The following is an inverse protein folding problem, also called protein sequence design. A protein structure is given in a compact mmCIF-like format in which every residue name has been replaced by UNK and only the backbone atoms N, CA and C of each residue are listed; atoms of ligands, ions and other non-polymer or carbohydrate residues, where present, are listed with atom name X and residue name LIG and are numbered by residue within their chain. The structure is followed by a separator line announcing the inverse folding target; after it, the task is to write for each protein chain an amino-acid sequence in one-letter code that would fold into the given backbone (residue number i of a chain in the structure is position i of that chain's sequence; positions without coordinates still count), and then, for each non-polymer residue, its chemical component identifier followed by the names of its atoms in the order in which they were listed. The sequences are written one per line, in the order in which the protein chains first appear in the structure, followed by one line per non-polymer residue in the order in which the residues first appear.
data_IF_270866583745
#
_entry.id   IF_270866583745
#
_cell.length_a   1.000
_cell.length_b   1.000
_cell.length_c   1.000
_cell.angle_alpha   90.00
_cell.angle_beta   90.00
_cell.angle_gamma   90.00
#
_symmetry.space_group_name_H-M   'P 1'
#
loop_
_entity.id
_entity.type
_entity.pdbx_description
1 polymer ?
#
# COMPACT_ATOMS: atom_id res chain seq x y z
N UNK A 1 3.56 -48.09 -22.03
CA UNK A 1 4.18 -47.16 -23.08
C UNK A 1 3.30 -45.83 -22.63
N UNK A 2 3.22 -45.22 -22.02
CA UNK A 2 2.54 -44.33 -21.74
C UNK A 2 2.49 -42.77 -22.11
N UNK A 3 2.76 -42.32 -23.11
CA UNK A 3 2.98 -40.93 -23.39
C UNK A 3 2.21 -40.21 -22.37
N UNK A 4 2.65 -38.65 -21.92
CA UNK A 4 1.67 -37.90 -20.95
C UNK A 4 2.43 -36.70 -22.19
N UNK A 5 1.65 -36.27 -22.87
CA UNK A 5 1.09 -34.68 -23.42
C UNK A 5 1.39 -34.34 -22.43
N UNK A 6 2.36 -33.42 -22.71
CA UNK A 6 1.74 -31.61 -21.41
C UNK A 6 0.97 -30.42 -22.52
N UNK A 7 0.24 -29.96 -21.44
CA UNK A 7 -0.40 -29.26 -22.67
C UNK A 7 0.24 -27.54 -22.46
N UNK A 8 0.25 -27.33 -23.95
CA UNK A 8 1.12 -26.26 -24.25
C UNK A 8 0.27 -25.18 -24.20
N UNK A 9 0.47 -24.37 -22.90
CA UNK A 9 -0.34 -23.09 -22.93
C UNK A 9 -0.56 -22.56 -23.72
N UNK A 10 -2.40 -22.58 -24.55
CA UNK A 10 -2.91 -21.39 -25.54
C UNK A 10 -2.90 -20.59 -25.02
N UNK A 11 -2.32 -19.96 -26.11
CA UNK A 11 -1.38 -18.04 -26.30
C UNK A 11 -2.99 -17.60 -26.75
N UNK A 12 -4.28 -17.73 -25.71
CA UNK A 12 -5.19 -17.04 -26.14
C UNK A 12 -5.36 -15.27 -25.37
N UNK A 13 -3.76 -14.46 -26.16
CA UNK A 13 -4.00 -13.14 -26.51
C UNK A 13 -5.16 -12.71 -27.64
N UNK A 14 -5.76 -12.08 -27.49
CA UNK A 14 -6.50 -11.02 -28.29
C UNK A 14 -5.31 -10.61 -29.67
N UNK A 15 -5.93 -10.62 -30.91
CA UNK A 15 -4.86 -9.98 -31.52
C UNK A 15 -4.78 -8.25 -31.59
N UNK A 16 -5.81 -7.66 -30.85
CA UNK A 16 -5.27 -6.27 -30.64
C UNK A 16 -4.19 -6.11 -28.84
N UNK A 17 -4.71 -7.06 -28.29
CA UNK A 17 -3.62 -6.99 -26.91
C UNK A 17 -1.98 -6.93 -27.61
N UNK A 18 -2.17 -8.48 -28.57
CA UNK A 18 -0.51 -8.17 -28.93
C UNK A 18 -0.06 -7.31 -29.53
N UNK A 19 -0.58 -6.34 -30.50
CA UNK A 19 -0.53 -5.44 -30.62
C UNK A 19 -0.28 -4.01 -29.95
N UNK A 20 -0.99 -4.15 -28.91
CA UNK A 20 -1.04 -3.27 -27.87
C UNK A 20 0.74 -3.39 -27.07
N UNK A 21 0.74 -4.36 -26.59
CA UNK A 21 1.81 -5.16 -26.28
C UNK A 21 3.05 -5.15 -27.20
N UNK A 22 2.94 -5.29 -28.32
CA UNK A 22 4.17 -4.71 -29.21
C UNK A 22 4.42 -3.35 -29.50
N UNK A 23 3.65 -2.28 -29.64
CA UNK A 23 3.82 -1.07 -29.60
C UNK A 23 4.73 -0.46 -28.01
N UNK A 24 3.69 -0.87 -27.18
CA UNK A 24 4.59 -1.03 -25.81
C UNK A 24 6.12 -1.18 -25.71
N UNK A 25 6.04 -2.81 -26.35
CA UNK A 25 7.86 -2.71 -26.31
C UNK A 25 8.45 -2.10 -27.30
N UNK A 26 7.59 -1.46 -28.41
CA UNK A 26 8.69 -0.72 -29.21
C UNK A 26 9.24 0.85 -28.64
N UNK A 27 8.17 1.56 -27.78
CA UNK A 27 8.18 2.70 -27.69
C UNK A 27 8.87 3.03 -26.47
N UNK A 28 9.20 1.13 -25.31
CA UNK A 28 10.28 1.45 -24.22
C UNK A 28 11.56 1.28 -24.72
N UNK A 29 11.78 0.10 -25.93
CA UNK A 29 13.11 0.35 -26.56
C UNK A 29 13.55 1.63 -27.39
N UNK A 30 12.90 2.61 -28.10
CA UNK A 30 12.98 3.77 -28.32
C UNK A 30 13.47 4.77 -27.11
N UNK A 31 13.06 4.41 -26.03
CA UNK A 31 13.22 5.19 -24.43
C UNK A 31 14.71 4.92 -23.96
N UNK A 32 14.92 3.54 -24.15
CA UNK A 32 16.23 3.30 -23.89
C UNK A 32 17.31 3.65 -24.68
N UNK A 33 17.02 3.93 -26.48
CA UNK A 33 18.01 3.73 -27.37
C UNK A 33 17.93 5.90 -27.00
N UNK A 34 17.07 6.27 -26.32
CA UNK A 34 17.00 8.04 -26.26
C UNK A 34 17.69 8.07 -25.11
N UNK A 35 17.86 7.34 -23.88
CA UNK A 35 19.07 7.28 -23.13
C UNK A 35 20.02 6.67 -22.97
N UNK A 36 20.60 6.69 -24.14
CA UNK A 36 21.77 6.10 -24.75
C UNK A 36 22.43 4.66 -23.59
N UNK A 37 20.70 3.61 -23.20
CA UNK A 37 20.94 2.71 -22.55
C UNK A 37 20.83 1.33 -23.82
N UNK A 38 21.63 0.10 -23.07
CA UNK A 38 21.35 -0.97 -23.85
C UNK A 38 20.08 -1.71 -23.29
N UNK A 39 19.26 -2.10 -23.86
CA UNK A 39 18.37 -3.03 -23.15
C UNK A 39 18.52 -4.27 -22.98
N UNK A 40 18.09 -5.45 -21.57
CA UNK A 40 18.63 -6.21 -20.93
C UNK A 40 18.83 -7.49 -21.82
N UNK A 41 19.90 -8.24 -22.06
CA UNK A 41 20.31 -9.03 -23.41
C UNK A 41 18.79 -9.91 -23.64
N UNK A 42 18.23 -10.11 -22.98
CA UNK A 42 17.06 -11.30 -22.98
C UNK A 42 16.26 -10.81 -23.81
N UNK A 43 16.36 -9.66 -24.08
CA UNK A 43 15.08 -8.38 -25.07
C UNK A 43 15.46 -8.62 -26.37
N UNK A 44 17.21 -8.94 -26.81
CA UNK A 44 17.53 -8.91 -28.01
C UNK A 44 17.62 -9.82 -29.18
N UNK A 45 16.47 -10.53 -29.30
CA UNK A 45 16.52 -11.24 -29.91
C UNK A 45 15.83 -10.27 -31.36
N UNK A 46 16.08 -11.16 -32.72
CA UNK A 46 15.98 -10.04 -34.03
C UNK A 46 14.59 -9.85 -34.07
N UNK A 47 13.19 -10.56 -33.46
CA UNK A 47 11.79 -10.34 -33.40
C UNK A 47 11.06 -9.78 -32.48
N UNK A 48 12.29 -9.04 -31.40
CA UNK A 48 11.67 -8.24 -29.66
C UNK A 48 11.19 -7.02 -30.49
N UNK A 49 9.88 -6.43 -30.11
CA UNK A 49 9.74 -5.20 -30.43
C UNK A 49 10.57 -4.27 -29.52
N UNK A 50 10.89 -4.98 -28.38
CA UNK A 50 11.86 -3.78 -27.42
C UNK A 50 13.56 -3.54 -28.21
N UNK A 51 13.69 -4.71 -29.19
CA UNK A 51 14.96 -4.57 -29.67
C UNK A 51 14.94 -3.40 -30.86
N UNK A 52 13.52 -4.02 -31.68
CA UNK A 52 13.60 -2.84 -33.22
C UNK A 52 13.07 -1.61 -32.67
N UNK A 53 12.45 -1.22 -31.52
CA UNK A 53 12.28 0.13 -30.91
C UNK A 53 13.83 0.68 -30.60
N UNK A 54 14.67 -0.03 -29.92
CA UNK A 54 15.69 0.29 -29.63
C UNK A 54 17.02 0.50 -31.02
N UNK A 55 17.09 -0.34 -31.77
CA UNK A 55 17.93 -0.27 -33.28
C UNK A 55 17.44 1.10 -33.96
N UNK A 56 15.65 1.35 -34.04
CA UNK A 56 15.01 2.78 -34.59
C UNK A 56 15.50 3.62 -33.96
N UNK A 57 15.41 3.82 -32.60
CA UNK A 57 16.33 4.68 -31.67
C UNK A 57 17.22 5.31 -31.96
N UNK A 58 18.42 4.02 -31.69
CA UNK A 58 19.71 4.69 -32.07
C UNK A 58 20.28 4.90 -33.21
N UNK A 59 19.34 4.80 -34.64
CA UNK A 59 19.66 5.35 -35.84
C UNK A 59 19.11 6.81 -35.72
N UNK A 60 17.76 6.98 -35.18
CA UNK A 60 17.62 8.15 -34.94
C UNK A 60 18.58 9.20 -34.04
N UNK A 61 18.43 8.80 -33.02
CA UNK A 61 19.48 9.99 -31.89
C UNK A 61 20.74 9.45 -32.13
N UNK A 62 21.32 8.71 -32.79
CA UNK A 62 22.99 8.59 -33.02
C UNK A 62 23.91 8.95 -31.57
N UNK A 63 24.63 9.83 -31.85
CA UNK A 63 25.49 10.48 -30.24
C UNK A 63 25.06 11.06 -29.71
N UNK A 64 22.76 11.62 -29.90
CA UNK A 64 22.41 12.58 -28.86
C UNK A 64 21.90 11.86 -28.26
N UNK A 65 22.11 11.51 -27.08
CA UNK A 65 21.62 11.01 -26.37
C UNK A 65 21.22 11.75 -25.12
N UNK A 66 20.45 11.53 -24.20
CA UNK A 66 19.86 12.04 -22.92
C UNK A 66 20.50 11.46 -21.73
N UNK A 67 21.36 11.95 -20.80
CA UNK A 67 21.90 10.91 -19.78
C UNK A 67 20.50 10.55 -19.11
N UNK A 68 21.34 8.98 -18.54
CA UNK A 68 20.20 8.50 -17.76
C UNK A 68 20.72 8.59 -16.23
N UNK A 69 20.04 9.08 -15.40
CA UNK A 69 19.92 9.27 -14.04
C UNK A 69 19.33 7.93 -13.47
N UNK A 70 20.30 7.90 -12.32
CA UNK A 70 19.62 6.72 -11.37
C UNK A 70 17.93 6.26 -11.56
N UNK A 71 17.41 7.49 -11.59
CA UNK A 71 15.64 7.31 -11.31
C UNK A 71 15.01 7.07 -13.08
N UNK A 72 16.08 7.51 -13.66
CA UNK A 72 15.52 7.07 -15.75
C UNK A 72 15.75 5.68 -15.52
N UNK A 73 17.20 4.90 -14.80
CA UNK A 73 17.28 3.66 -15.22
C UNK A 73 16.19 2.94 -14.05
N UNK A 74 15.79 3.24 -13.24
CA UNK A 74 14.96 2.89 -12.18
C UNK A 74 13.35 2.58 -12.74
N UNK A 75 12.97 3.68 -13.95
CA UNK A 75 11.83 3.72 -14.32
C UNK A 75 11.79 3.25 -15.38
N UNK A 76 12.71 3.10 -16.66
CA UNK A 76 12.92 2.26 -17.50
C UNK A 76 12.53 0.49 -17.05
N UNK A 77 13.62 0.23 -16.06
CA UNK A 77 13.42 -1.02 -15.35
C UNK A 77 12.02 -1.54 -15.18
N UNK A 78 11.24 -0.61 -14.58
CA UNK A 78 10.05 -0.36 -14.01
C UNK A 78 8.71 -0.55 -15.18
N UNK A 79 9.39 -0.35 -16.27
CA UNK A 79 8.40 0.18 -17.27
C UNK A 79 8.32 -1.76 -17.95
N UNK A 80 9.53 -2.00 -18.10
CA UNK A 80 9.97 -3.18 -18.57
C UNK A 80 9.36 -4.77 -18.08
N UNK A 81 9.33 -4.47 -16.37
CA UNK A 81 9.07 -5.50 -15.53
C UNK A 81 7.31 -5.18 -15.42
N UNK A 82 6.76 -4.04 -15.93
CA UNK A 82 5.32 -3.87 -16.50
C UNK A 82 5.62 -4.76 -17.66
N UNK A 83 5.98 -4.65 -18.43
CA UNK A 83 5.45 -5.11 -19.67
C UNK A 83 5.53 -6.59 -20.31
N UNK A 84 6.89 -7.07 -19.30
CA UNK A 84 7.35 -8.16 -19.66
C UNK A 84 5.77 -9.10 -18.72
N UNK A 85 5.34 -8.39 -17.61
CA UNK A 85 4.29 -9.37 -17.17
C UNK A 85 2.76 -9.09 -17.46
N UNK A 86 2.55 -8.60 -18.85
CA UNK A 86 1.31 -7.79 -19.38
C UNK A 86 0.97 -6.70 -18.64
N UNK A 87 1.10 -6.14 -17.35
CA UNK A 87 0.59 -5.09 -16.32
C UNK A 87 0.55 -3.48 -17.35
N UNK A 88 -0.41 -3.25 -16.79
CA UNK A 88 -0.87 -1.53 -16.96
C UNK A 88 0.66 -1.03 -16.64
N UNK A 89 0.89 0.16 -17.12
CA UNK A 89 1.86 0.88 -16.85
C UNK A 89 1.44 2.17 -17.19
N UNK A 90 1.21 3.20 -15.93
CA UNK A 90 0.71 4.69 -16.30
C UNK A 90 1.97 5.44 -16.57
N UNK A 91 2.13 6.27 -17.96
CA UNK A 91 2.88 6.74 -18.44
C UNK A 91 3.02 8.51 -17.62
N UNK A 92 1.98 8.84 -17.06
CA UNK A 92 1.91 10.57 -17.12
C UNK A 92 2.18 10.77 -15.53
N UNK A 93 1.77 10.07 -14.91
CA UNK A 93 2.56 10.88 -13.16
C UNK A 93 2.95 9.84 -12.64
N UNK A 94 3.47 8.60 -13.35
CA UNK A 94 4.39 7.44 -13.00
C UNK A 94 5.94 7.77 -13.82
N UNK A 95 7.13 8.93 -13.52
CA UNK A 95 7.94 9.68 -14.04
C UNK A 95 8.74 9.23 -12.97
N UNK A 96 10.27 9.81 -13.76
CA UNK A 96 11.21 9.35 -13.04
C UNK A 96 11.75 10.21 -11.61
N UNK A 97 11.36 11.68 -11.84
CA UNK A 97 11.09 12.31 -10.68
C UNK A 97 10.24 11.88 -9.59
N UNK A 98 9.03 11.15 -10.24
CA UNK A 98 8.22 10.26 -9.13
C UNK A 98 8.55 9.37 -8.21
N UNK A 99 9.37 8.61 -8.71
CA UNK A 99 9.95 7.14 -8.36
C UNK A 99 11.57 7.80 -6.95
N UNK A 100 12.17 8.78 -7.84
CA UNK A 100 12.73 9.49 -7.09
C UNK A 100 12.34 9.69 -5.58
N UNK A 101 11.23 10.28 -5.17
CA UNK A 101 10.30 10.92 -4.07
C UNK A 101 10.11 9.60 -3.69
N UNK A 102 9.70 8.47 -3.96
CA UNK A 102 9.41 7.21 -3.30
C UNK A 102 10.56 6.55 -2.71
N UNK A 103 11.94 7.05 -2.53
CA UNK A 103 12.86 6.26 -2.28
C UNK A 103 12.72 6.67 -0.97
N UNK A 104 12.90 5.83 -0.02
CA UNK A 104 13.36 5.38 1.86
C UNK A 104 14.67 4.42 2.06
N UNK A 105 15.11 4.94 2.85
CA UNK A 105 16.66 4.71 3.36
C UNK A 105 16.31 3.30 4.23
N UNK A 106 15.00 2.85 4.95
CA UNK A 106 14.60 1.67 5.36
C UNK A 106 13.56 1.11 5.24
N UNK A 107 13.51 -0.23 4.76
CA UNK A 107 11.92 -0.86 4.33
C UNK A 107 10.91 -0.22 5.54
N UNK A 108 9.62 0.04 5.32
CA UNK A 108 8.71 0.13 6.19
C UNK A 108 8.39 -0.94 6.84
N UNK A 109 8.27 -2.16 6.45
CA UNK A 109 7.73 -3.49 6.90
C UNK A 109 8.93 -3.97 7.39
N UNK A 110 10.48 -4.35 7.40
CA UNK A 110 11.18 -4.98 7.87
C UNK A 110 11.91 -3.84 8.54
N UNK A 111 11.69 -2.74 9.03
CA UNK A 111 12.06 -1.64 9.30
C UNK A 111 14.14 -2.09 9.13
N UNK A 112 14.20 -2.87 8.39
CA UNK A 112 15.75 -2.79 8.05
C UNK A 112 16.72 -2.17 7.09
N UNK A 113 17.84 -1.51 6.56
CA UNK A 113 17.74 -0.84 5.57
C UNK A 113 17.83 -1.65 4.59
N UNK A 114 17.82 -0.31 3.29
CA UNK A 114 17.90 -0.77 1.66
C UNK A 114 18.72 -0.37 1.35
N UNK A 115 19.43 -1.50 0.28
CA UNK A 115 20.19 -1.85 -0.78
C UNK A 115 19.71 -0.54 -1.98
N UNK A 116 20.33 0.42 -2.47
CA UNK A 116 20.16 1.70 -3.05
C UNK A 116 19.67 0.72 -4.81
N UNK A 117 17.96 1.20 -5.12
CA UNK A 117 17.42 1.30 -6.17
C UNK A 117 18.12 1.64 -7.37
N UNK A 118 19.02 0.55 -7.89
CA UNK A 118 19.71 1.14 -9.28
C UNK A 118 20.53 2.54 -9.29
N UNK A 119 20.82 3.00 -7.86
CA UNK A 119 21.41 4.36 -7.06
C UNK A 119 20.50 5.40 -6.96
N UNK A 120 19.67 4.96 -6.78
CA UNK A 120 18.27 6.01 -6.40
C UNK A 120 18.72 6.51 -4.98
N UNK A 121 19.82 5.76 -4.31
CA UNK A 121 20.57 6.20 -2.97
C UNK A 121 21.30 7.73 -2.65
N UNK A 122 20.95 8.29 -2.06
CA UNK A 122 21.91 9.91 -1.96
C UNK A 122 22.77 9.85 -0.66
N UNK A 123 22.64 8.39 0.61
CA UNK A 123 23.55 8.72 1.39
C UNK A 123 24.13 7.38 2.13
N UNK A 124 25.28 7.15 2.64
CA UNK A 124 25.74 6.43 3.24
C UNK A 124 24.87 6.02 4.56
N UNK A 125 24.03 4.97 4.35
CA UNK A 125 23.29 4.46 5.55
C UNK A 125 24.47 4.37 7.12
N UNK A 126 23.94 4.49 8.24
CA UNK A 126 24.63 4.75 9.58
C UNK A 126 24.60 3.42 9.54
N UNK A 127 23.96 2.18 9.58
CA UNK A 127 23.68 0.82 8.93
C UNK A 127 24.83 -0.26 8.28
N UNK A 128 25.22 -1.08 8.94
CA UNK A 128 26.53 -1.74 8.20
C UNK A 128 25.50 -2.64 6.31
N UNK A 129 26.31 -2.06 5.52
CA UNK A 129 26.18 -3.06 4.58
C UNK A 129 25.72 -4.25 4.57
N UNK A 130 26.01 -4.78 4.76
CA UNK A 130 25.44 -6.31 5.23
C UNK A 130 24.50 -6.27 5.66
N UNK A 131 23.89 -5.88 6.37
CA UNK A 131 22.59 -5.67 7.38
C UNK A 131 21.16 -5.14 6.29
N UNK A 132 21.72 -4.55 4.85
CA UNK A 132 20.60 -4.07 3.61
C UNK A 132 19.94 -5.13 2.96
N UNK A 133 18.51 -5.21 3.10
CA UNK A 133 17.73 -5.89 2.23
C UNK A 133 17.76 -5.32 0.75
N UNK A 134 17.72 -6.14 -0.60
CA UNK A 134 17.42 -5.59 -1.76
C UNK A 134 16.39 -4.87 -2.04
N UNK A 135 15.73 -3.42 -2.01
CA UNK A 135 15.12 -2.86 -2.65
C UNK A 135 14.18 -3.23 -3.62
N UNK A 136 12.97 -2.76 -3.51
CA UNK A 136 11.76 -3.15 -4.89
C UNK A 136 10.77 -1.98 -4.85
N UNK A 137 10.38 -1.89 -6.16
CA UNK A 137 9.24 -0.88 -6.07
C UNK A 137 7.56 -2.01 -5.95
N UNK A 138 7.04 -1.82 -5.20
CA UNK A 138 5.61 -3.06 -5.03
C UNK A 138 4.45 -1.72 -5.38
N UNK A 139 3.54 -2.83 -5.91
CA UNK A 139 2.30 -2.51 -6.00
C UNK A 139 1.73 -3.13 -4.63
N UNK A 140 1.20 -2.18 -4.15
CA UNK A 140 0.20 -2.41 -2.85
C UNK A 140 -1.16 -2.60 -2.95
N UNK A 141 -1.22 -2.48 -4.24
CA UNK A 141 -3.01 -2.81 -4.54
C UNK A 141 -2.54 -3.96 -5.80
N UNK A 142 -2.58 -5.52 -5.72
CA UNK A 142 -2.19 -6.27 -6.52
C UNK A 142 -2.93 -6.30 -7.72
N UNK A 143 -4.29 -5.91 -7.76
CA UNK A 143 -5.23 -5.44 -8.93
C UNK A 143 -4.84 -4.27 -9.50
N UNK A 144 -4.42 -3.49 -9.32
CA UNK A 144 -4.09 -2.33 -10.18
C UNK A 144 -2.73 -2.62 -10.87
N UNK A 145 -2.51 -1.58 -12.19
CA UNK A 145 -1.24 -1.76 -12.51
C UNK A 145 -0.10 -0.88 -12.11
N UNK A 146 0.68 -0.30 -12.68
CA UNK A 146 2.05 0.52 -12.32
C UNK A 146 1.27 1.57 -12.57
N UNK A 147 1.00 2.46 -11.30
CA UNK A 147 0.30 4.14 -11.18
C UNK A 147 0.14 4.31 -10.00
N UNK A 148 0.38 5.91 -10.19
CA UNK A 148 0.98 6.84 -9.05
C UNK A 148 -0.33 6.84 -7.73
N UNK A 149 0.25 6.50 -6.82
CA UNK A 149 -0.48 6.79 -5.38
C UNK A 149 -0.60 5.51 -4.67
N UNK A 150 -0.23 4.42 -5.69
CA UNK A 150 0.05 2.80 -4.32
C UNK A 150 1.30 2.46 -4.78
N UNK A 151 2.40 2.70 -5.35
CA UNK A 151 3.77 2.11 -5.42
C UNK A 151 4.42 2.81 -3.98
N UNK A 152 4.41 1.94 -3.28
CA UNK A 152 6.04 1.96 -2.66
C UNK A 152 7.39 1.08 -2.67
N UNK A 153 8.43 2.00 -2.05
CA UNK A 153 9.72 1.14 -2.06
C UNK A 153 9.43 0.66 -0.84
N UNK A 154 9.76 -1.05 -0.99
CA UNK A 154 9.99 -1.73 0.31
C UNK A 154 11.56 -3.21 -0.09
N UNK A 155 11.03 -3.60 0.87
CA UNK A 155 12.22 -4.92 1.24
C UNK A 155 11.89 -5.84 0.03
N UNK A 156 12.84 -6.63 -0.80
CA UNK A 156 12.45 -7.90 -1.85
C UNK A 156 11.74 -9.05 -0.58
N UNK A 157 11.85 -8.70 0.51
CA UNK A 157 11.54 -10.26 1.55
C UNK A 157 10.06 -9.98 1.24
N UNK A 158 9.71 -8.44 2.49
CA UNK A 158 8.32 -8.29 2.51
C UNK A 158 7.93 -8.00 0.76
N UNK A 159 8.37 -7.98 -0.34
CA UNK A 159 7.29 -8.18 -1.44
C UNK A 159 7.19 -9.40 -2.15
N UNK A 160 7.97 -10.25 -1.97
CA UNK A 160 8.18 -11.58 -1.83
C UNK A 160 6.58 -12.24 -0.65
N UNK A 161 6.68 -11.70 0.20
CA UNK A 161 5.61 -12.33 1.31
C UNK A 161 4.46 -11.46 0.68
N UNK A 162 4.49 -10.14 0.35
CA UNK A 162 2.85 -9.75 -0.27
C UNK A 162 2.24 -10.36 -1.52
N UNK A 163 3.29 -11.06 -1.80
CA UNK A 163 3.05 -11.44 -3.65
C UNK A 163 1.65 -12.10 -3.55
N UNK A 164 0.53 -12.47 -4.59
CA UNK A 164 -0.16 -12.28 -4.35
C UNK A 164 -1.52 -12.62 -3.33
N UNK A 165 -0.80 -11.74 -2.32
CA UNK A 165 -1.69 -11.55 -1.26
C UNK A 165 -2.33 -9.72 -1.64
N UNK A 166 -4.02 -10.54 -0.70
CA UNK A 166 -4.83 -9.10 -0.86
C UNK A 166 -4.68 -8.56 0.75
N UNK A 167 -5.19 -7.59 1.45
CA UNK A 167 -5.07 -6.65 2.71
C UNK A 167 -5.63 -7.63 3.44
N UNK A 168 -6.93 -8.09 3.44
CA UNK A 168 -7.41 -8.88 4.26
C UNK A 168 -6.33 -9.96 4.49
N UNK A 169 -5.75 -10.99 3.53
CA UNK A 169 -4.68 -11.90 3.64
C UNK A 169 -3.42 -11.37 4.29
N UNK A 170 -2.96 -10.37 3.91
CA UNK A 170 -1.89 -9.98 5.05
C UNK A 170 -2.43 -9.46 6.37
N UNK A 171 -3.53 -9.20 6.89
CA UNK A 171 -3.67 -9.53 7.80
C UNK A 171 -4.04 -10.80 9.05
N UNK A 172 -4.39 -11.34 8.06
CA UNK A 172 -4.50 -13.05 8.49
C UNK A 172 -3.11 -13.53 8.76
N UNK A 173 -2.33 -13.44 8.00
CA UNK A 173 -0.53 -13.63 8.58
C UNK A 173 -0.61 -12.91 9.21
N UNK A 174 -0.86 -11.88 9.54
CA UNK A 174 -0.24 -11.23 10.83
C UNK A 174 -0.85 -11.84 12.54
N UNK A 175 -1.93 -12.23 12.47
CA UNK A 175 -2.39 -13.17 13.27
C UNK A 175 -2.01 -14.38 13.27
N UNK A 176 -2.06 -15.76 12.44
CA UNK A 176 -1.08 -16.59 12.36
C UNK A 176 0.15 -16.32 12.64
N UNK A 177 0.89 -15.59 12.02
CA UNK A 177 2.55 -15.24 12.56
C UNK A 177 2.94 -15.26 13.94
N UNK A 178 1.52 -13.96 14.80
CA UNK A 178 2.01 -14.11 16.50
C UNK A 178 1.27 -15.19 17.20
N UNK A 179 0.42 -16.01 16.65
CA UNK A 179 0.07 -17.43 16.98
C UNK A 179 1.04 -18.43 17.01
N UNK A 180 1.87 -18.50 15.98
CA UNK A 180 3.14 -19.55 15.91
C UNK A 180 4.34 -18.80 16.22
N UNK A 181 4.21 -17.73 16.66
CA UNK A 181 5.51 -17.27 17.74
C UNK A 181 5.05 -18.04 19.38
N UNK A 182 3.61 -17.84 19.96
CA UNK A 182 3.34 -18.28 20.89
C UNK A 182 3.42 -19.50 21.26
N UNK A 183 3.25 -20.53 20.47
CA UNK A 183 3.49 -21.65 20.16
C UNK A 183 4.79 -22.04 20.28
N UNK A 184 5.60 -21.80 19.73
CA UNK A 184 7.14 -22.06 19.30
C UNK A 184 7.71 -21.48 20.72
N UNK A 185 7.38 -20.42 21.22
CA UNK A 185 7.80 -19.98 22.99
C UNK A 185 7.74 -21.46 23.70
N UNK A 186 6.42 -21.73 23.14
CA UNK A 186 6.29 -22.90 24.61
C UNK A 186 6.55 -24.50 24.07
N UNK A 187 7.52 -24.47 23.41
CA UNK A 187 7.93 -25.63 22.90
C UNK A 187 9.51 -26.16 23.42
N UNK A 188 9.81 -24.98 23.04
CA UNK A 188 11.45 -24.62 23.52
C UNK A 188 12.25 -25.30 22.07
N UNK A 189 11.35 -24.95 20.83
CA UNK A 189 12.18 -25.16 19.89
C UNK A 189 12.37 -24.26 18.90
N UNK A 190 14.00 -24.22 18.28
CA UNK A 190 14.33 -23.26 16.95
C UNK A 190 12.96 -23.50 16.34
N UNK A 191 12.08 -22.89 16.50
CA UNK A 191 11.28 -22.05 15.21
C UNK A 191 11.39 -21.11 14.84
N UNK A 192 11.68 -20.80 13.86
CA UNK A 192 11.87 -18.82 13.39
C UNK A 192 10.43 -18.39 13.25
N UNK A 193 10.41 -17.31 14.36
CA UNK A 193 9.26 -16.30 14.40
C UNK A 193 8.74 -15.76 13.39
N UNK A 194 9.02 -16.07 12.07
CA UNK A 194 8.86 -15.78 10.80
C UNK A 194 7.65 -16.25 10.13
N UNK A 195 6.74 -16.43 9.52
CA UNK A 195 5.97 -16.93 8.74
C UNK A 195 5.92 -16.40 7.01
N UNK A 196 6.63 -17.05 6.20
CA UNK A 196 6.73 -16.98 4.64
C UNK A 196 7.67 -15.60 5.12
N UNK A 197 8.60 -15.43 5.77
CA UNK A 197 9.67 -14.45 5.78
C UNK A 197 9.19 -13.32 6.63
N UNK A 198 8.37 -13.35 7.37
CA UNK A 198 8.02 -11.97 8.32
C UNK A 198 7.29 -12.52 9.78
N UNK A 199 7.66 -11.59 10.23
CA UNK A 199 7.39 -11.84 11.74
C UNK A 199 5.83 -11.24 11.73
N UNK A 200 5.09 -11.38 12.87
CA UNK A 200 3.94 -10.54 13.63
C UNK A 200 3.64 -9.07 12.97
N UNK A 201 4.95 -9.05 13.71
CA UNK A 201 4.69 -6.73 13.64
C UNK A 201 5.36 -7.04 12.11
N UNK A 202 6.01 -7.11 11.29
CA UNK A 202 6.12 -6.73 10.17
C UNK A 202 4.63 -7.23 9.04
N UNK A 203 4.23 -8.41 9.49
CA UNK A 203 2.96 -8.29 8.36
C UNK A 203 2.12 -7.67 8.86
N UNK A 204 1.93 -7.28 10.12
CA UNK A 204 0.87 -6.08 10.70
C UNK A 204 0.94 -4.89 9.55
N UNK A 205 2.65 -4.50 10.11
CA UNK A 205 2.88 -3.22 8.92
C UNK A 205 3.01 -3.34 8.08
N UNK A 206 2.78 -4.71 7.07
CA UNK A 206 2.62 -4.85 5.90
C UNK A 206 0.63 -5.01 5.79
N UNK A 207 0.11 -5.11 6.28
CA UNK A 207 -1.32 -5.01 6.38
C UNK A 207 -1.73 -3.73 6.60
N UNK A 208 -1.11 -2.95 7.32
CA UNK A 208 -1.34 -1.29 7.53
C UNK A 208 -0.93 -0.35 6.24
N UNK A 209 0.21 -0.86 5.74
CA UNK A 209 0.31 0.32 4.88
C UNK A 209 -0.30 -0.31 3.84
N UNK A 210 -1.13 -1.64 3.13
CA UNK A 210 -1.99 -2.25 1.95
C UNK A 210 -3.37 -1.39 2.39
N UNK A 211 -3.81 -1.35 3.41
CA UNK A 211 -4.89 -0.45 3.90
C UNK A 211 -5.35 0.33 3.33
N UNK A 212 -4.19 1.47 3.48
CA UNK A 212 -4.04 2.67 3.05
C UNK A 212 -4.87 3.15 1.25
N UNK A 213 -4.48 2.00 0.31
CA UNK A 213 -4.57 1.84 -0.76
C UNK A 213 -5.73 0.73 -0.63
N UNK A 214 -6.23 0.60 0.07
CA UNK A 214 -7.56 -0.49 -0.16
C UNK A 214 -8.96 0.51 0.46
N UNK A 215 -10.29 0.54 -0.76
CA UNK A 215 -10.98 0.62 -0.20
C UNK A 215 -11.90 0.20 0.72
N UNK A 216 -12.23 0.64 2.32
CA UNK A 216 -13.04 -0.24 3.66
C UNK A 216 -13.43 0.14 4.26
N UNK A 217 -14.67 -0.50 4.34
CA UNK A 217 -15.73 -0.02 5.22
C UNK A 217 -14.96 1.33 6.35
N UNK A 218 -15.87 2.06 7.17
CA UNK A 218 -14.89 3.13 7.93
C UNK A 218 -14.88 2.41 9.24
N UNK A 219 -15.76 1.46 9.88
CA UNK A 219 -15.30 1.04 10.71
C UNK A 219 -14.53 -0.13 11.04
N UNK A 220 -14.38 -0.64 9.69
CA UNK A 220 -12.82 -1.74 9.71
C UNK A 220 -11.38 -0.84 9.65
N UNK A 221 -11.84 0.36 8.59
CA UNK A 221 -10.82 1.60 9.09
C UNK A 221 -10.22 1.83 10.34
N UNK A 222 -11.17 2.57 10.94
CA UNK A 222 -11.02 3.13 12.28
C UNK A 222 -10.60 1.60 13.09
N UNK A 223 -10.62 0.37 12.81
CA UNK A 223 -9.97 -0.11 13.66
C UNK A 223 -8.86 -0.85 13.29
N UNK A 224 -8.09 -0.19 12.17
CA UNK A 224 -6.95 -0.50 11.71
C UNK A 224 -5.67 -0.07 12.51
N UNK A 225 -4.48 -0.64 13.39
CA UNK A 225 -3.53 0.76 13.48
C UNK A 225 -2.76 0.71 12.55
N UNK A 226 -2.46 2.37 12.70
CA UNK A 226 -1.22 3.05 12.47
C UNK A 226 0.28 2.39 12.65
N UNK A 227 0.50 0.98 12.34
CA UNK A 227 1.45 0.48 12.19
C UNK A 227 2.49 0.88 11.52
N UNK A 228 2.48 1.82 9.95
CA UNK A 228 3.42 2.05 9.44
C UNK A 228 2.96 3.71 9.20
N UNK A 229 3.92 4.39 8.99
CA UNK A 229 3.41 5.98 8.63
C UNK A 229 3.60 5.65 7.17
N UNK A 230 2.40 5.81 6.62
CA UNK A 230 2.60 5.83 4.67
C UNK A 230 3.97 6.96 3.97
N UNK A 231 4.24 5.90 3.57
CA UNK A 231 5.61 6.41 2.71
C UNK A 231 5.07 7.61 1.63
N UNK A 232 5.71 8.67 1.17
CA UNK A 232 5.69 9.80 0.15
C UNK A 232 5.28 9.47 -0.74
N UNK A 233 4.36 10.17 -1.07
CA UNK A 233 3.11 10.10 -2.25
C UNK A 233 2.03 9.04 -2.20
N UNK A 234 1.95 8.02 -1.24
CA UNK A 234 0.93 7.44 -0.87
C UNK A 234 -0.09 7.90 -0.88
N UNK A 235 -1.36 7.33 -1.52
CA UNK A 235 -3.12 8.03 -2.25
C UNK A 235 -3.64 7.18 -0.76
N UNK A 236 -4.46 7.95 0.31
CA UNK A 236 -4.80 7.31 1.61
C UNK A 236 -6.17 7.37 1.41
N UNK A 237 -7.36 6.24 0.99
CA UNK A 237 -8.11 6.02 0.03
C UNK A 237 -9.65 6.11 1.46
N UNK A 238 -8.62 5.92 2.81
CA UNK A 238 -10.02 6.07 4.33
C UNK A 238 -9.46 6.90 4.67
N UNK A 239 -10.72 8.26 4.75
CA UNK A 239 -10.69 9.19 5.03
C UNK A 239 -10.17 9.15 7.03
N UNK A 240 -10.70 8.10 7.43
CA UNK A 240 -9.93 8.00 8.80
C UNK A 240 -8.72 7.55 9.04
N UNK A 241 -8.48 6.92 7.99
CA UNK A 241 -6.91 6.19 8.37
C UNK A 241 -6.06 8.05 8.29
N UNK A 242 -5.91 9.19 7.62
CA UNK A 242 -5.84 10.68 7.14
C UNK A 242 -5.37 10.99 8.27
N UNK A 243 -6.86 10.81 9.21
CA UNK A 243 -6.60 11.65 10.30
C UNK A 243 -5.88 11.11 11.40
N UNK A 244 -5.84 9.75 11.73
CA UNK A 244 -5.30 9.09 12.40
C UNK A 244 -3.54 9.59 11.90
N UNK A 245 -3.37 9.74 10.58
CA UNK A 245 -2.00 10.25 10.30
C UNK A 245 -1.71 11.25 10.77
N UNK A 246 -2.87 12.42 10.67
CA UNK A 246 -2.72 14.28 10.76
C UNK A 246 -2.53 14.03 12.18
N UNK A 247 -3.19 12.89 13.03
CA UNK A 247 -2.82 13.49 14.30
C UNK A 247 -1.47 12.99 14.92
N UNK A 248 -0.80 11.97 14.53
CA UNK A 248 0.39 11.44 14.64
C UNK A 248 1.24 12.55 14.36
N UNK A 249 0.74 13.12 12.94
CA UNK A 249 2.42 13.72 12.63
C UNK A 249 2.26 15.31 13.08
N UNK A 250 1.01 15.37 14.21
CA UNK A 250 1.64 17.05 14.68
C UNK A 250 2.35 16.81 16.04
N UNK A 251 2.49 15.65 16.77
CA UNK A 251 3.15 15.05 17.85
C UNK A 251 4.60 15.39 17.75
N UNK A 252 5.07 14.78 16.17
CA UNK A 252 6.55 15.23 15.88
C UNK A 252 6.94 16.50 15.52
N UNK A 253 6.07 17.01 15.43
CA UNK A 253 6.39 18.88 14.97
C UNK A 253 6.37 19.80 16.34
N UNK A 254 7.22 20.59 16.49
CA UNK A 254 6.81 21.74 17.73
C UNK A 254 5.71 22.57 17.38
N UNK A 255 5.34 22.94 18.92
CA UNK A 255 3.93 23.59 19.05
C UNK A 255 2.69 22.44 18.70
N UNK A 256 3.09 21.12 18.52
CA UNK A 256 2.00 19.89 18.42
C UNK A 256 0.38 20.55 19.22
N UNK A 257 0.57 20.68 20.50
CA UNK A 257 -0.25 21.44 21.74
C UNK A 257 -1.59 22.47 20.97
N UNK A 258 -0.85 23.25 20.50
CA UNK A 258 -2.03 24.38 19.80
C UNK A 258 -2.36 24.30 18.43
N UNK A 259 -1.52 23.01 18.08
CA UNK A 259 -2.63 22.61 16.58
C UNK A 259 -3.62 21.28 17.20
N UNK A 260 -2.93 20.60 17.95
CA UNK A 260 -4.30 19.75 18.07
C UNK A 260 -5.17 20.11 19.08
N UNK A 261 -4.91 21.07 19.81
CA UNK A 261 -6.37 22.25 20.62
C UNK A 261 -7.23 22.84 19.81
N UNK A 262 -6.61 23.34 18.41
CA UNK A 262 -7.26 23.62 17.24
C UNK A 262 -8.75 22.44 16.44
N UNK A 263 -7.23 21.82 16.78
CA UNK A 263 -8.26 20.22 15.66
C UNK A 263 -9.33 19.86 16.66
N UNK A 264 -9.29 19.86 18.29
CA UNK A 264 -10.15 19.21 18.63
C UNK A 264 -11.60 20.58 18.57
N UNK A 265 -11.25 21.64 18.80
CA UNK A 265 -11.89 22.71 18.55
C UNK A 265 -12.70 23.04 17.48
N UNK A 266 -12.67 22.04 16.20
CA UNK A 266 -13.27 21.91 15.29
C UNK A 266 -13.90 20.60 15.37
N UNK A 267 -14.06 19.84 16.68
CA UNK A 267 -15.22 18.87 16.43
C UNK A 267 -16.19 18.83 17.36
N UNK A 268 -17.33 18.16 17.41
CA UNK A 268 -18.87 18.41 17.61
C UNK A 268 -18.67 18.10 18.93
N UNK A 269 -19.35 19.23 19.51
CA UNK A 269 -19.57 18.44 21.19
C UNK A 269 -18.63 18.27 22.18
N UNK A 270 -18.62 18.17 23.34
CA UNK A 270 -17.41 18.07 24.06
C UNK A 270 -17.39 16.50 24.83
N UNK A 271 -18.40 15.85 24.39
CA UNK A 271 -18.07 14.08 24.24
C UNK A 271 -17.19 13.69 23.57
N UNK A 272 -16.90 14.31 22.12
CA UNK A 272 -15.80 13.82 21.06
C UNK A 272 -14.24 14.85 21.17
N UNK A 273 -14.76 15.82 21.88
CA UNK A 273 -13.41 16.03 22.23
C UNK A 273 -12.88 15.90 23.43
N UNK A 274 -13.42 15.85 24.31
CA UNK A 274 -13.04 14.84 25.46
C UNK A 274 -12.23 13.43 24.98
N UNK A 275 -13.08 12.47 24.28
CA UNK A 275 -12.55 11.28 23.74
C UNK A 275 -11.18 11.27 22.85
N UNK A 276 -10.96 12.82 21.89
CA UNK A 276 -9.84 13.18 21.06
C UNK A 276 -8.53 13.10 21.91
N UNK A 277 -8.92 14.12 23.18
CA UNK A 277 -7.82 14.39 24.29
C UNK A 277 -7.28 13.39 24.83
N UNK A 278 -8.48 11.97 24.86
CA UNK A 278 -8.01 10.81 25.58
C UNK A 278 -6.77 10.07 24.64
N UNK A 279 -6.91 10.18 22.99
CA UNK A 279 -6.06 9.75 22.26
C UNK A 279 -4.93 10.14 22.68
N UNK A 280 -5.13 11.54 22.21
CA UNK A 280 -3.62 12.44 21.91
C UNK A 280 -2.65 12.08 23.60
N UNK A 281 -3.14 12.38 24.63
CA UNK A 281 -2.76 11.90 25.60
C UNK A 281 -2.04 10.67 25.94
N UNK A 282 -3.18 9.34 25.36
CA UNK A 282 -2.75 8.32 25.27
C UNK A 282 -1.27 8.05 24.58
N UNK A 283 -1.19 8.76 23.50
CA UNK A 283 -0.35 9.04 22.45
C UNK A 283 0.89 9.35 22.68
N UNK A 284 0.93 10.64 23.38
CA UNK A 284 2.25 11.18 23.65
C UNK A 284 3.13 10.55 24.40
N UNK A 285 3.06 10.24 25.73
CA UNK A 285 3.53 9.51 26.92
C UNK A 285 4.93 8.26 26.28
N UNK A 286 3.81 7.52 25.16
CA UNK A 286 4.32 6.30 24.19
C UNK A 286 5.12 6.57 23.24
N UNK A 287 5.18 7.45 22.55
CA UNK A 287 5.93 8.18 21.66
C UNK A 287 7.38 8.91 22.11
N UNK A 288 7.22 8.99 23.33
CA UNK A 288 8.26 9.93 24.38
C UNK A 288 9.25 8.65 25.43
N UNK A 289 8.40 7.73 25.15
CA UNK A 289 8.81 6.79 26.09
C UNK A 289 10.53 6.68 25.99
N UNK A 290 11.45 6.07 27.31
CA UNK A 290 12.72 6.50 26.63
C UNK A 290 13.03 7.77 26.51
N UNK A 291 12.92 8.70 26.42
CA UNK A 291 13.12 10.25 26.38
C UNK A 291 12.86 11.01 24.69
N UNK A 292 13.01 11.76 24.59
CA UNK A 292 12.76 12.55 23.27
C UNK A 292 13.70 12.24 21.94
N UNK A 293 12.69 11.55 21.05
CA UNK A 293 13.69 11.18 20.12
C UNK A 293 14.91 12.03 19.37
N UNK A 294 15.78 12.04 18.82
CA UNK A 294 17.00 12.43 18.48
C UNK A 294 16.58 12.76 16.96
N UNK A 295 16.44 11.80 16.12
CA UNK A 295 15.89 11.48 14.87
C UNK A 295 14.51 11.26 14.07
N UNK A 296 14.48 11.64 12.97
CA UNK A 296 13.40 11.52 11.77
C UNK A 296 12.71 9.98 11.76
N UNK A 297 13.83 9.23 12.27
CA UNK A 297 13.72 7.69 11.71
C UNK A 297 13.15 6.91 13.26
N UNK A 298 13.76 7.81 14.35
CA UNK A 298 13.52 7.04 15.78
C UNK A 298 12.14 7.60 16.28
N UNK A 299 11.20 8.82 15.02
CA UNK A 299 10.15 9.72 15.79
C UNK A 299 9.06 8.28 15.21
N UNK A 300 9.17 8.19 13.74
CA UNK A 300 8.62 7.42 12.78
C UNK A 300 8.36 6.29 13.74
N UNK A 301 9.46 5.72 14.28
CA UNK A 301 9.69 3.83 14.91
C UNK A 301 8.67 3.89 16.07
N UNK A 302 9.12 5.25 17.04
CA UNK A 302 8.03 5.03 18.20
C UNK A 302 6.79 5.94 18.18
N UNK A 303 6.32 6.43 17.10
CA UNK A 303 5.23 6.36 16.93
C UNK A 303 4.21 5.44 16.56
N UNK A 304 4.95 5.09 15.26
CA UNK A 304 4.97 3.48 14.64
C UNK A 304 4.14 2.26 15.74
N UNK A 305 5.06 2.44 16.97
CA UNK A 305 5.10 1.34 17.97
C UNK A 305 3.74 1.61 19.38
N UNK A 306 3.77 3.24 19.43
CA UNK A 306 2.94 3.66 20.44
C UNK A 306 1.35 3.33 19.31
N UNK A 307 1.05 3.31 18.48
CA UNK A 307 0.13 2.57 18.08
C UNK A 307 -0.30 1.06 17.97
N UNK A 308 1.01 0.02 18.60
CA UNK A 308 0.66 -0.68 18.97
C UNK A 308 -0.28 -1.50 20.17
N UNK A 309 -0.09 -0.09 20.93
CA UNK A 309 -0.99 -0.73 22.32
C UNK A 309 -2.59 -0.42 22.04
N UNK A 310 -2.98 -1.69 23.17
CA UNK A 310 -4.27 -1.94 23.09
C UNK A 310 -5.09 -0.81 23.82
N UNK A 311 -4.66 0.28 24.79
CA UNK A 311 -5.69 0.77 25.27
C UNK A 311 -5.73 2.33 24.48
N UNK A 312 -4.61 2.42 24.02
CA UNK A 312 -4.49 3.58 22.74
C UNK A 312 -5.43 3.73 21.81
N UNK A 313 -5.08 1.98 21.11
CA UNK A 313 -6.10 1.53 20.34
C UNK A 313 -7.69 1.81 20.35
N UNK A 314 -8.10 0.82 21.53
CA UNK A 314 -9.58 1.26 22.17
C UNK A 314 -10.25 2.62 22.22
N UNK A 315 -9.39 3.42 22.63
CA UNK A 315 -9.43 4.92 23.03
C UNK A 315 -9.78 5.67 21.68
N UNK A 316 -9.01 5.46 20.66
CA UNK A 316 -8.81 5.80 19.07
C UNK A 316 -10.41 4.98 18.41
N UNK A 317 -10.53 4.18 18.78
CA UNK A 317 -11.68 3.09 18.44
C UNK A 317 -13.39 4.09 18.67
N UNK A 318 -12.81 3.98 19.88
CA UNK A 318 -14.08 5.01 20.49
C UNK A 318 -14.28 6.51 19.53
N UNK A 319 -13.21 7.36 19.66
CA UNK A 319 -13.19 8.01 19.12
C UNK A 319 -13.35 8.35 17.82
N UNK A 320 -12.42 7.13 16.93
CA UNK A 320 -13.10 7.58 15.50
C UNK A 320 -14.37 6.63 15.32
N UNK A 321 -15.00 5.91 15.57
CA UNK A 321 -16.50 5.24 15.31
C UNK A 321 -17.92 6.24 16.05
N UNK A 322 -17.16 7.71 16.09
CA UNK A 322 -18.25 8.70 16.52
C UNK A 322 -18.47 9.60 15.47
N UNK A 323 -17.13 9.56 14.30
CA UNK A 323 -17.37 10.21 13.36
C UNK A 323 -17.59 9.06 11.92
N UNK A 324 -18.35 9.94 11.18
CA UNK A 324 -18.82 9.45 9.66
C UNK A 324 -17.24 9.87 9.19
N UNK A 325 -17.57 8.55 7.89
CA UNK A 325 -16.24 9.25 6.98
C UNK A 325 -16.15 10.61 6.40
N UNK A 326 -17.22 11.04 6.02
CA UNK A 326 -17.10 12.16 5.91
C UNK A 326 -16.73 13.63 6.66
N UNK A 327 -17.27 13.27 7.63
CA UNK A 327 -16.83 13.70 8.87
C UNK A 327 -15.19 14.33 9.42
N UNK A 328 -14.72 12.89 8.73
CA UNK A 328 -13.08 12.54 9.03
C UNK A 328 -12.49 13.22 7.74
N UNK A 329 -12.84 13.18 6.76
CA UNK A 329 -12.44 13.80 5.83
C UNK A 329 -12.88 15.37 5.64
N UNK A 330 -13.95 15.88 5.91
CA UNK A 330 -13.91 17.36 6.12
C UNK A 330 -12.91 18.02 7.73
N UNK A 331 -12.75 16.87 8.28
CA UNK A 331 -11.58 17.60 9.37
C UNK A 331 -10.17 17.61 9.29
N UNK A 332 -9.51 16.43 8.12
CA UNK A 332 -8.56 16.29 6.86
C UNK A 332 -8.36 17.53 6.11
N UNK A 333 -9.74 17.54 5.62
CA UNK A 333 -9.49 19.03 4.45
C UNK A 333 -9.28 20.24 4.78
N UNK A 334 -10.00 20.55 6.19
CA UNK A 334 -9.76 21.84 6.69
C UNK A 334 -8.55 22.00 7.29
N UNK A 335 -7.79 20.75 8.37
CA UNK A 335 -6.66 20.95 8.58
C UNK A 335 -5.49 21.06 7.59
N UNK A 336 -6.04 20.76 5.87
CA UNK A 336 -5.05 21.11 4.93
C UNK A 336 -4.99 22.28 4.63
N UNK A 337 -6.43 22.82 4.15
CA UNK A 337 -6.49 24.39 4.36
C UNK A 337 -5.90 25.61 5.52
N UNK A 338 -5.74 24.93 6.54
CA UNK A 338 -5.40 25.61 7.64
C UNK A 338 -3.21 25.25 7.90
N UNK A 339 -3.35 24.66 7.24
CA UNK A 339 -1.52 24.69 7.05
C UNK A 339 -0.88 23.62 8.22
N UNK A 340 -2.02 22.52 9.05
CA UNK A 340 -1.85 22.04 10.07
C UNK A 340 -1.23 20.76 9.47
N UNK A 341 -1.01 20.38 8.19
CA UNK A 341 -0.51 19.02 7.85
C UNK A 341 1.16 19.68 7.30
N UNK A 342 1.27 20.66 7.31
CA UNK A 342 3.00 20.90 6.56
C UNK A 342 2.80 22.46 5.61
N UNK A 343 3.26 22.57 4.59
CA UNK A 343 3.25 23.20 3.36
C UNK A 343 2.07 22.85 2.76
N UNK A 344 1.08 23.77 2.28
CA UNK A 344 -0.13 23.07 1.75
C UNK A 344 0.00 22.54 0.29
N UNK A 345 0.82 22.97 -0.03
CA UNK A 345 1.33 22.30 -1.70
C UNK A 345 2.22 20.60 -1.51
N UNK A 346 1.79 20.18 -0.35
CA UNK A 346 2.67 19.05 0.01
C UNK A 346 1.14 17.91 0.32
N UNK A 347 0.06 18.46 0.51
CA UNK A 347 -0.78 17.07 0.43
C UNK A 347 -2.05 17.64 -0.51
N UNK A 348 -2.32 16.72 -1.32
CA UNK A 348 -3.60 16.71 -2.79
C UNK A 348 -4.51 15.92 -2.08
N UNK A 349 -5.64 16.58 -2.15
CA UNK A 349 -7.08 16.08 -1.99
C UNK A 349 -7.90 15.75 -3.31
N UNK A 350 -7.79 14.55 -3.11
CA UNK A 350 -8.37 13.64 -4.61
C UNK A 350 -9.81 13.78 -4.13
N UNK A 351 -10.55 14.04 -5.07
CA UNK A 351 -12.00 13.19 -5.50
C UNK A 351 -11.95 11.49 -5.60
N UNK A 352 -12.81 11.04 -5.07
CA UNK A 352 -13.08 9.48 -4.80
C UNK A 352 -12.55 9.16 -6.23
N UNK A 353 -13.35 9.23 -7.06
CA UNK A 353 -12.85 9.04 -8.40
C UNK A 353 -11.29 9.43 -9.57
N UNK A 354 -10.93 10.26 -8.70
CA UNK A 354 -9.43 10.78 -9.31
C UNK A 354 -8.45 9.92 -8.26
N UNK A 355 -8.93 9.37 -6.63
CA UNK A 355 -7.75 8.72 -6.36
C UNK A 355 -7.34 7.21 -6.89
N UNK A 356 -8.17 6.39 -7.47
CA UNK A 356 -7.72 5.26 -8.19
C UNK A 356 -7.53 5.76 -10.07
N UNK A 357 -7.63 6.92 -10.28
CA UNK A 357 -7.44 7.40 -11.73
C UNK A 357 -6.17 6.53 -12.15
N UNK A 358 -5.99 5.64 -13.30
CA UNK A 358 -4.80 5.06 -13.99
C UNK A 358 -4.64 3.78 -13.31
N UNK A 359 -4.87 3.49 -12.47
CA UNK A 359 -4.94 1.93 -11.54
C UNK A 359 -5.15 0.99 -12.42
N UNK A 360 -6.24 1.23 -13.32
CA UNK A 360 -6.72 0.24 -14.69
C UNK A 360 -7.47 -0.78 -13.38
N UNK A 361 -8.21 -0.31 -12.42
CA UNK A 361 -8.97 -1.67 -11.76
C UNK A 361 -9.78 -2.39 -12.61
N UNK A 362 -10.53 -1.77 -14.00
CA UNK A 362 -11.49 -2.69 -14.68
C UNK A 362 -10.60 -3.94 -15.38
N UNK A 363 -9.52 -3.81 -15.31
CA UNK A 363 -8.88 -5.26 -16.33
C UNK A 363 -7.60 -5.42 -14.99
N UNK A 364 -8.27 -5.41 -13.93
CA UNK A 364 -7.12 -6.12 -12.77
C UNK A 364 -5.94 -5.44 -13.42
N UNK A 365 -5.34 -4.66 -13.82
CA UNK A 365 -3.79 -3.91 -13.80
C UNK A 365 -3.52 -4.32 -15.35
N UNK A 366 -4.15 -5.22 -16.02
CA UNK A 366 -3.44 -5.82 -17.35
C UNK A 366 -3.82 -4.88 -18.31
N UNK A 367 -2.96 -5.37 -19.06
CA UNK A 367 -3.14 -4.64 -20.53
C UNK A 367 -4.24 -5.72 -21.94
N UNK A 368 -5.21 -4.85 -21.96
CA UNK A 368 -6.23 -6.18 -22.75
C UNK A 368 -7.07 -6.72 -22.42
N UNK A 369 -7.03 -7.00 -20.97
CA UNK A 369 -7.89 -7.96 -20.47
C UNK A 369 -9.29 -7.02 -19.55
N UNK A 370 -10.18 -6.97 -20.22
CA UNK A 370 -11.73 -6.90 -19.13
C UNK A 370 -11.54 -7.47 -18.45
N UNK A 371 -11.99 -7.19 -16.57
CA UNK A 371 -11.85 -8.45 -15.96
C UNK A 371 -13.32 -8.96 -16.65
N UNK A 372 -13.45 -10.30 -16.28
CA UNK A 372 -14.70 -10.86 -16.14
C UNK A 372 -15.03 -10.68 -14.43
N UNK A 373 -16.26 -10.08 -14.49
CA UNK A 373 -16.98 -9.70 -13.54
C UNK A 373 -17.24 -10.61 -13.23
N UNK A 374 -16.61 -11.54 -11.98
CA UNK A 374 -17.23 -12.45 -11.15
C UNK A 374 -17.92 -10.89 -10.05
N UNK A 375 -19.27 -11.69 -9.75
CA UNK A 375 -20.20 -10.57 -9.33
C UNK A 375 -19.69 -10.79 -7.19
N UNK A 376 -19.69 -9.85 -6.99
CA UNK A 376 -19.20 -9.77 -5.68
C UNK A 376 -20.10 -10.98 -4.82
N UNK A 377 -19.33 -11.99 -3.97
CA UNK A 377 -19.60 -13.22 -2.92
C UNK A 377 -20.56 -12.55 -1.57
N UNK A 378 -21.04 -11.49 -1.71
CA UNK A 378 -21.37 -10.23 -0.33
C UNK A 378 -22.59 -10.15 -0.51
N UNK A 379 -23.71 -10.28 -1.22
CA UNK A 379 -24.78 -10.33 -1.52
C UNK A 379 -25.64 -11.73 -0.55
N UNK A 380 -25.15 -11.87 0.97
CA UNK A 380 -25.61 -12.75 1.44
C UNK A 380 -25.92 -12.76 3.08
N UNK A 381 -26.12 -11.30 3.62
CA UNK A 381 -26.47 -11.11 4.87
C UNK A 381 -27.28 -10.19 4.98
N UNK A 382 -28.80 -10.60 5.07
CA UNK A 382 -29.73 -9.55 5.54
C UNK A 382 -30.41 -10.36 6.37
N UNK A 383 -30.52 -10.31 7.73
CA UNK A 383 -31.28 -10.35 8.72
C UNK A 383 -32.43 -11.47 8.79
N UNK A 384 -32.04 -12.35 9.39
CA UNK A 384 -33.51 -13.03 10.62
C UNK A 384 -34.53 -11.98 11.37
N UNK A 385 -34.90 -11.37 11.17
CA UNK A 385 -35.58 -10.09 11.87
C UNK A 385 -36.70 -11.38 12.62
N UNK A 386 -36.87 -11.51 14.01
CA UNK A 386 -37.58 -11.56 15.09
C UNK A 386 -38.73 -10.74 14.61
N UNK A 387 -39.79 -11.47 13.80
CA UNK A 387 -41.55 -11.58 14.23
C UNK A 387 -41.94 -12.39 15.17
N UNK A 388 -42.11 -11.90 16.15
CA UNK A 388 -43.29 -12.49 17.28
C UNK A 388 -44.46 -12.32 16.30
N UNK A 389 -45.63 -12.89 15.98
CA UNK A 389 -47.02 -13.09 15.71
C UNK A 389 -47.48 -14.05 17.03
N UNK A 390 -48.21 -13.04 18.40
CA UNK A 390 -49.50 -13.61 18.66
C UNK A 390 -50.65 -14.01 18.27
N UNK A 391 -51.26 -14.97 18.70
CA UNK A 391 -52.30 -15.66 19.02
C UNK A 391 -53.23 -15.87 17.50
N UNK A 392 -53.97 -16.71 17.63
CA UNK A 392 -55.37 -17.33 18.31
C UNK A 392 -55.92 -18.18 17.02
N UNK A 393 -56.62 -18.96 17.58
CA UNK A 393 -57.71 -20.02 16.85
C UNK A 393 -57.47 -20.84 15.89
N UNK A 394 -57.94 -22.38 16.31
CA UNK A 394 -58.69 -23.33 16.97
C UNK A 394 -58.93 -24.24 16.54
N UNK A 395 -59.02 -25.51 17.32
CA UNK A 395 -59.60 -26.89 17.42
C UNK A 395 -59.37 -27.68 15.96
N UNK A 396 -58.85 -28.65 15.54
CA UNK A 396 -59.53 -30.12 16.11
C UNK A 396 -58.86 -31.11 16.26
N UNK A 397 -59.25 -31.77 17.25
CA UNK A 397 -59.15 -33.67 17.77
C UNK A 397 -58.34 -34.56 16.50
N UNK A 398 -57.80 -35.62 17.49
CA UNK A 398 -57.33 -36.84 16.52
C UNK A 398 -55.66 -37.57 16.73
N UNK A 399 -55.66 -38.27 18.14
CA UNK A 399 -55.74 -40.01 18.57
C UNK A 399 -54.98 -40.69 17.68
N UNK A 400 -53.78 -41.02 18.02
CA UNK A 400 -53.41 -42.01 17.03
C UNK A 400 -51.74 -42.67 17.66
N UNK A 401 -52.06 -43.13 18.65
CA UNK A 401 -50.69 -44.27 19.34
C UNK A 401 -49.16 -43.84 19.54
#
# INVERSE_FOLDING_TARGET
MTQATLPFADDTSSPSARQAADRCGFALGWDHARHGLLPPAAHLLPQNPLRQGWEAGRAAFGSRTIAATPAVQAWLALRLDAWQHGRHFEEVQVTPHYLAQLWVERCPITRRPLQALQGLATAASEDPAWLAEPARIARLQGEAGYAAGHLAVISQRAAQAMSGKRWDDARLMAVLAAAHADTAVSAAAPASDELEGLNSAAWTRLATLMSYVTPLPHEVAAAIPLRVLPPNRLRLLNPIQGLQLLITRQIARPGFAARLGQLAAWLPGITLQRDFHKVVHGLLPRAWDGGRPLTDAQWRDRLEDAWADPRLMRSWQRFALQLSAEQAEALVQRAAKAGLVGQAQQVHIHAPEQATEGWALESGGYVGQAKRVNAPLWAGFRRASLGRNTDAHGHHSGIGL
#
